data_IF_080898495212
#
_entry.id   IF_080898495212
#
_cell.length_a   1.000
_cell.length_b   1.000
_cell.length_c   1.000
_cell.angle_alpha   90.00
_cell.angle_beta   90.00
_cell.angle_gamma   90.00
#
_symmetry.space_group_name_H-M   'P 1'
#
loop_
_entity.id
_entity.type
_entity.pdbx_description
1 polymer ?
#
# COMPACT_ATOMS: atom_id res chain seq x y z
N UNK A 1 5.31 -13.72 23.24
CA UNK A 1 6.21 -12.51 23.78
C UNK A 1 6.08 -11.52 23.76
N UNK A 2 6.56 -10.60 24.54
CA UNK A 2 5.60 -8.80 24.83
C UNK A 2 6.61 -8.14 23.57
N UNK A 3 5.72 -7.36 22.70
CA UNK A 3 5.93 -6.27 21.71
C UNK A 3 6.21 -4.96 22.65
N UNK A 4 7.74 -4.86 23.45
CA UNK A 4 8.10 -3.82 24.61
C UNK A 4 8.83 -3.02 23.66
N UNK A 5 8.78 -2.41 22.38
CA UNK A 5 9.56 -1.89 21.84
C UNK A 5 8.56 -0.60 21.95
N UNK A 6 8.42 0.06 22.98
CA UNK A 6 7.86 1.74 22.93
C UNK A 6 7.91 2.58 21.69
N UNK A 7 6.89 2.83 21.23
CA UNK A 7 7.03 4.13 20.08
C UNK A 7 7.74 5.29 20.85
N UNK A 8 8.38 5.80 20.09
CA UNK A 8 8.78 7.30 21.16
C UNK A 8 7.79 8.14 21.18
N UNK A 9 7.45 8.20 22.42
CA UNK A 9 7.09 9.51 23.29
C UNK A 9 7.79 10.63 22.83
N UNK A 10 6.91 11.76 22.40
CA UNK A 10 7.13 13.36 21.94
C UNK A 10 8.40 13.39 22.77
N UNK A 11 9.46 14.41 22.24
CA UNK A 11 10.13 14.80 22.72
C UNK A 11 10.13 15.73 23.99
N UNK A 12 8.98 16.32 24.21
CA UNK A 12 8.70 17.12 24.63
C UNK A 12 8.25 16.57 26.47
N UNK A 13 9.02 16.23 27.16
CA UNK A 13 8.24 15.53 28.88
C UNK A 13 7.86 16.84 29.22
N UNK A 14 6.76 16.73 29.41
CA UNK A 14 5.49 18.03 30.17
C UNK A 14 4.54 18.34 29.76
N UNK A 15 3.18 17.86 30.59
CA UNK A 15 1.88 18.01 31.03
C UNK A 15 1.06 17.32 30.02
N UNK A 16 0.22 17.15 30.63
CA UNK A 16 -0.93 16.17 30.10
C UNK A 16 -1.83 17.45 29.25
N UNK A 17 -1.92 17.47 28.02
CA UNK A 17 -3.06 18.12 27.61
C UNK A 17 -4.97 17.56 27.44
N UNK A 18 -4.95 17.95 28.40
CA UNK A 18 -6.67 17.87 28.65
C UNK A 18 -7.27 18.03 27.03
N UNK A 19 -7.69 16.69 26.31
CA UNK A 19 -8.28 16.62 25.55
C UNK A 19 -9.28 17.67 25.08
N UNK A 20 -9.04 18.64 24.46
CA UNK A 20 -9.71 19.57 23.37
C UNK A 20 -10.70 18.69 22.86
N UNK A 21 -12.25 18.91 22.67
CA UNK A 21 -13.11 18.36 22.40
C UNK A 21 -12.89 19.05 20.64
N UNK A 22 -12.56 17.11 19.84
CA UNK A 22 -12.94 17.56 18.49
C UNK A 22 -13.77 17.92 17.85
N UNK A 23 -14.09 18.38 16.77
CA UNK A 23 -15.72 18.68 15.81
C UNK A 23 -15.81 17.43 15.77
N UNK A 24 -17.06 17.21 16.15
CA UNK A 24 -17.66 15.61 15.71
C UNK A 24 -17.89 15.62 14.25
N UNK A 25 -17.69 14.40 13.62
CA UNK A 25 -18.20 14.03 12.51
C UNK A 25 -19.93 14.48 12.92
N UNK A 26 -20.27 14.47 11.40
CA UNK A 26 -21.91 15.13 10.85
C UNK A 26 -22.47 14.41 11.39
N UNK A 27 -24.04 14.64 11.77
CA UNK A 27 -24.78 14.98 12.51
C UNK A 27 -25.11 13.04 12.18
N UNK A 28 -24.52 12.29 11.99
CA UNK A 28 -24.85 10.56 11.85
C UNK A 28 -23.93 10.05 12.78
N UNK A 29 -23.23 10.27 13.59
CA UNK A 29 -22.29 9.73 14.77
C UNK A 29 -22.20 10.48 15.70
N UNK A 30 -23.46 10.38 16.24
CA UNK A 30 -23.60 10.85 17.71
C UNK A 30 -23.05 10.17 18.62
N UNK A 31 -22.49 10.15 19.48
CA UNK A 31 -21.74 9.15 20.64
C UNK A 31 -22.97 8.00 21.44
N UNK A 32 -23.20 7.26 21.02
CA UNK A 32 -24.48 6.43 21.72
C UNK A 32 -23.56 5.43 22.28
N UNK A 33 -22.99 5.11 23.76
CA UNK A 33 -22.56 4.10 24.34
C UNK A 33 -22.88 2.59 24.12
N UNK A 34 -23.87 2.72 23.71
CA UNK A 34 -24.94 1.37 23.52
C UNK A 34 -25.01 0.91 22.07
N UNK A 35 -24.19 1.71 20.91
CA UNK A 35 -24.31 1.84 19.98
C UNK A 35 -22.93 1.35 19.36
N UNK A 36 -22.17 1.57 20.17
CA UNK A 36 -20.81 1.74 20.25
C UNK A 36 -20.44 0.02 20.94
N UNK A 37 -21.16 -0.67 22.17
CA UNK A 37 -21.39 -2.05 22.38
C UNK A 37 -21.53 -2.96 21.25
N UNK A 38 -22.84 -2.43 20.66
CA UNK A 38 -23.34 -3.41 19.95
C UNK A 38 -22.81 -3.96 18.70
N UNK A 39 -22.09 -2.55 18.04
CA UNK A 39 -21.69 -2.66 17.18
C UNK A 39 -20.08 -3.68 17.10
N UNK A 40 -19.73 -3.07 18.52
CA UNK A 40 -18.30 -3.85 18.82
C UNK A 40 -18.83 -5.33 18.78
N UNK A 41 -19.32 -5.49 19.40
CA UNK A 41 -20.30 -7.25 19.74
C UNK A 41 -20.71 -7.86 18.33
N UNK A 42 -20.98 -7.25 17.61
CA UNK A 42 -21.51 -7.72 16.06
C UNK A 42 -20.15 -8.17 15.27
N UNK A 43 -18.74 -7.03 14.71
CA UNK A 43 -17.49 -7.59 14.90
C UNK A 43 -16.44 -8.65 15.55
N UNK A 44 -16.86 -8.60 16.87
CA UNK A 44 -16.19 -9.88 17.48
C UNK A 44 -16.87 -11.25 16.71
N UNK A 45 -17.96 -11.56 16.74
CA UNK A 45 -18.32 -12.71 15.97
C UNK A 45 -18.31 -12.80 14.98
N UNK A 46 -18.11 -11.59 14.34
CA UNK A 46 -17.79 -11.30 12.36
C UNK A 46 -15.98 -12.13 12.89
N UNK A 47 -15.49 -11.75 13.59
CA UNK A 47 -13.85 -11.68 13.11
C UNK A 47 -13.63 -13.72 13.69
N UNK A 48 -14.50 -14.19 14.79
CA UNK A 48 -14.07 -15.26 15.40
C UNK A 48 -15.35 -16.65 14.28
N UNK A 49 -16.39 -15.85 13.75
CA UNK A 49 -16.96 -16.77 12.72
C UNK A 49 -15.73 -17.24 11.07
N UNK A 50 -14.59 -15.90 10.99
CA UNK A 50 -13.33 -16.23 10.04
C UNK A 50 -12.52 -16.84 10.59
N UNK A 51 -12.77 -17.33 11.93
CA UNK A 51 -10.99 -18.19 12.67
C UNK A 51 -10.14 -17.06 12.80
N UNK A 52 -10.94 -16.05 13.28
CA UNK A 52 -9.41 -15.18 14.10
C UNK A 52 -8.85 -15.55 15.20
N UNK A 53 -8.03 -15.64 15.46
CA UNK A 53 -7.50 -15.31 17.04
C UNK A 53 -7.52 -14.17 17.88
N UNK A 54 -8.61 -13.78 18.37
CA UNK A 54 -9.51 -12.73 18.98
C UNK A 54 -8.22 -11.74 19.83
N UNK A 55 -7.21 -12.88 20.46
CA UNK A 55 -6.61 -12.01 21.42
C UNK A 55 -5.16 -11.67 20.93
N UNK A 56 -4.60 -12.41 19.35
CA UNK A 56 -3.93 -11.86 18.94
C UNK A 56 -4.77 -10.78 18.35
N UNK A 57 -5.30 -10.57 17.45
CA UNK A 57 -6.19 -9.69 16.89
C UNK A 57 -6.49 -8.56 17.29
N UNK A 58 -7.13 -8.12 18.72
CA UNK A 58 -7.05 -7.56 19.96
C UNK A 58 -5.80 -6.62 20.04
N UNK A 59 -4.56 -7.44 20.11
CA UNK A 59 -3.40 -6.94 20.13
C UNK A 59 -2.76 -6.03 19.28
N UNK A 60 -3.22 -6.49 17.88
CA UNK A 60 -2.80 -6.03 16.91
C UNK A 60 -3.48 -4.88 16.41
N UNK A 61 -4.97 -4.96 16.55
CA UNK A 61 -5.49 -3.63 16.82
C UNK A 61 -5.30 -2.12 17.62
N UNK A 62 -4.96 -2.81 18.94
CA UNK A 62 -4.40 -2.15 20.12
C UNK A 62 -3.14 -1.11 19.40
N UNK A 63 -2.19 -2.05 18.84
CA UNK A 63 -0.70 -1.64 18.41
C UNK A 63 -1.06 -0.64 17.38
N UNK A 64 -1.66 -1.05 15.97
CA UNK A 64 -1.89 -0.31 15.07
C UNK A 64 -3.01 0.84 15.60
N UNK A 65 -3.64 1.17 16.85
CA UNK A 65 -4.37 2.15 16.88
C UNK A 65 -3.74 3.32 17.63
N UNK A 66 -2.64 2.87 18.76
CA UNK A 66 -1.66 3.95 18.80
C UNK A 66 -1.03 4.68 18.35
N UNK A 67 -0.62 3.51 16.78
CA UNK A 67 0.55 3.92 16.01
C UNK A 67 -0.41 4.76 15.20
N UNK A 68 -1.13 4.87 14.79
CA UNK A 68 -1.76 5.72 13.84
C UNK A 68 -2.34 6.79 15.21
N UNK A 69 -2.78 7.12 15.78
CA UNK A 69 -3.19 7.86 16.53
C UNK A 69 -1.98 8.81 16.79
N UNK A 70 -0.74 8.44 17.48
CA UNK A 70 0.68 9.16 16.91
C UNK A 70 1.08 9.30 15.95
N UNK A 71 1.29 9.26 15.22
CA UNK A 71 1.53 9.33 13.40
C UNK A 71 0.85 10.02 12.98
N UNK A 72 -0.63 9.89 12.59
CA UNK A 72 -1.45 10.50 11.99
C UNK A 72 -1.88 11.61 12.26
N UNK A 73 -3.10 11.37 13.45
CA UNK A 73 -3.81 12.07 14.45
C UNK A 73 -3.16 13.51 15.15
N UNK A 74 -1.90 13.35 15.62
CA UNK A 74 -0.60 14.00 15.99
C UNK A 74 -0.44 15.24 15.26
N UNK A 75 -0.41 14.82 13.86
CA UNK A 75 0.08 16.04 12.50
C UNK A 75 -0.79 17.49 12.79
N UNK A 76 -0.43 18.18 12.69
CA UNK A 76 -1.06 19.59 12.50
C UNK A 76 -1.32 20.05 11.31
N UNK A 77 -2.74 20.94 10.79
CA UNK A 77 -3.16 21.46 9.58
C UNK A 77 -2.83 20.18 8.45
N UNK A 78 -3.47 19.10 8.91
CA UNK A 78 -4.15 18.23 7.77
C UNK A 78 -5.54 18.42 7.26
N UNK A 79 -5.45 18.51 5.66
CA UNK A 79 -6.20 18.62 4.98
C UNK A 79 -7.79 17.80 5.81
N UNK A 80 -9.11 18.60 5.67
CA UNK A 80 -10.09 18.25 6.02
C UNK A 80 -10.80 16.83 5.68
N UNK A 81 -10.45 16.82 4.38
CA UNK A 81 -10.81 15.31 3.64
C UNK A 81 -9.88 14.39 3.93
N UNK A 82 -8.69 13.99 4.81
CA UNK A 82 -8.47 12.99 5.71
C UNK A 82 -9.45 12.55 6.35
N UNK A 83 -10.02 13.03 6.95
CA UNK A 83 -11.24 12.65 7.54
C UNK A 83 -12.22 11.21 7.26
N UNK A 84 -12.12 10.88 5.83
CA UNK A 84 -12.65 9.66 5.43
C UNK A 84 -11.59 8.70 5.41
N UNK A 85 -10.22 8.94 4.95
CA UNK A 85 -9.47 7.76 5.28
C UNK A 85 -9.02 7.11 6.23
N UNK A 86 -9.34 8.38 7.64
CA UNK A 86 -8.96 8.10 8.98
C UNK A 86 -10.13 7.17 8.97
N UNK A 87 -11.76 7.26 8.97
CA UNK A 87 -12.64 6.62 9.14
C UNK A 87 -12.37 5.23 8.37
N UNK A 88 -11.73 4.85 6.89
CA UNK A 88 -11.22 3.60 6.56
C UNK A 88 -10.54 3.06 7.47
N UNK A 89 -9.73 3.33 7.78
CA UNK A 89 -8.92 2.86 8.72
C UNK A 89 -9.34 2.69 10.01
N UNK A 90 -9.82 3.43 10.58
CA UNK A 90 -10.71 2.95 12.17
C UNK A 90 -11.40 1.61 11.72
N UNK A 91 -12.05 1.54 10.45
CA UNK A 91 -13.08 0.73 9.94
C UNK A 91 -12.37 -0.55 9.68
N UNK A 92 -11.37 -0.55 8.86
CA UNK A 92 -10.54 -1.73 8.41
C UNK A 92 -10.99 -3.00 8.26
N UNK A 93 -10.69 -3.41 9.62
CA UNK A 93 -10.82 -4.60 10.18
C UNK A 93 -12.27 -5.14 10.66
N UNK A 94 -13.44 -3.70 10.55
CA UNK A 94 -14.81 -3.42 10.93
C UNK A 94 -15.33 -3.63 9.87
N UNK A 95 -16.37 -2.52 9.45
CA UNK A 95 -16.99 -2.11 8.52
C UNK A 95 -16.63 -2.40 7.25
N UNK A 96 -15.16 -2.43 6.83
CA UNK A 96 -15.02 -3.00 5.43
C UNK A 96 -15.07 -4.40 5.06
N UNK A 97 -14.48 -5.19 6.54
CA UNK A 97 -14.57 -6.54 6.40
C UNK A 97 -16.77 -7.24 6.22
N UNK A 98 -17.24 -6.39 6.93
CA UNK A 98 -18.52 -6.65 6.76
C UNK A 98 -18.70 -6.65 5.44
N UNK A 99 -18.58 -5.47 4.80
CA UNK A 99 -19.03 -5.32 3.56
C UNK A 99 -18.73 -6.31 2.17
N UNK A 100 -17.69 -6.91 2.62
CA UNK A 100 -17.21 -7.84 1.64
C UNK A 100 -17.85 -9.31 2.47
N UNK A 101 -18.32 -9.42 3.37
CA UNK A 101 -18.76 -10.53 3.98
C UNK A 101 -20.36 -10.32 2.76
N UNK A 102 -20.94 -9.48 3.13
CA UNK A 102 -22.21 -9.40 2.67
C UNK A 102 -22.25 -9.36 1.10
N UNK A 103 -21.28 -8.50 0.25
CA UNK A 103 -20.85 -9.09 -1.06
C UNK A 103 -20.59 -10.53 -1.34
N UNK A 104 -20.19 -11.25 -0.51
CA UNK A 104 -19.54 -13.01 -1.04
C UNK A 104 -21.05 -13.21 -0.35
N UNK A 105 -22.21 -13.17 0.04
CA UNK A 105 -23.41 -13.54 0.75
C UNK A 105 -23.79 -13.11 -0.58
N UNK A 106 -24.24 -12.27 -1.38
CA UNK A 106 -24.86 -11.71 -2.58
C UNK A 106 -24.36 -12.54 -3.77
N UNK A 107 -23.07 -13.62 -3.71
CA UNK A 107 -22.74 -14.25 -4.53
C UNK A 107 -21.18 -13.70 -5.33
N UNK A 108 -20.99 -12.65 -4.98
CA UNK A 108 -19.40 -12.11 -5.17
C UNK A 108 -18.32 -12.70 -4.52
N UNK A 109 -17.05 -12.82 -5.36
CA UNK A 109 -16.07 -13.21 -4.60
C UNK A 109 -15.12 -12.63 -4.55
N UNK A 110 -14.04 -12.94 -3.37
CA UNK A 110 -12.84 -12.38 -2.88
C UNK A 110 -11.64 -12.44 -3.27
N UNK A 111 -10.85 -12.00 -3.90
CA UNK A 111 -9.91 -12.20 -4.21
C UNK A 111 -8.86 -11.67 -3.35
N UNK A 112 -7.75 -11.98 -2.38
CA UNK A 112 -6.45 -11.44 -2.07
C UNK A 112 -5.25 -11.32 -2.89
N UNK A 113 -4.79 -10.52 -3.09
CA UNK A 113 -3.10 -10.38 -3.97
C UNK A 113 -2.20 -9.51 -2.94
N UNK A 114 -0.70 -10.25 -3.43
CA UNK A 114 0.31 -9.92 -2.61
C UNK A 114 1.01 -8.73 -3.37
N UNK A 115 0.36 -8.04 -4.87
CA UNK A 115 1.14 -7.25 -5.73
C UNK A 115 0.14 -6.62 -7.07
N UNK A 116 1.02 -5.69 -7.16
CA UNK A 116 0.18 -4.81 -8.13
C UNK A 116 0.01 -5.32 -9.21
N UNK A 117 0.79 -6.42 -9.64
CA UNK A 117 0.59 -7.58 -10.39
C UNK A 117 -0.71 -8.13 -11.11
N UNK A 118 -1.94 -8.08 -9.88
CA UNK A 118 -3.01 -8.77 -10.12
C UNK A 118 -3.36 -7.62 -10.59
N UNK A 119 -4.17 -7.69 -12.13
CA UNK A 119 -5.11 -7.13 -12.52
C UNK A 119 -6.65 -6.80 -12.65
N UNK A 120 -6.70 -6.28 -11.50
CA UNK A 120 -7.76 -5.34 -10.46
C UNK A 120 -9.04 -5.71 -11.71
N UNK A 121 -8.71 -4.86 -12.98
CA UNK A 121 -10.31 -4.84 -14.47
C UNK A 121 -10.47 -6.77 -14.23
N UNK A 122 -9.80 -7.36 -14.16
CA UNK A 122 -9.89 -8.86 -14.43
C UNK A 122 -11.24 -9.69 -13.86
N UNK A 123 -10.11 -8.99 -12.82
CA UNK A 123 -11.35 -9.40 -10.86
C UNK A 123 -12.74 -9.15 -10.92
N UNK A 124 -13.15 -7.62 -10.74
CA UNK A 124 -14.14 -7.09 -11.19
C UNK A 124 -14.83 -7.38 -12.71
N UNK A 125 -14.41 -7.88 -13.39
CA UNK A 125 -15.29 -7.69 -13.92
C UNK A 125 -15.78 -9.52 -14.79
N UNK A 126 -15.24 -10.43 -13.58
CA UNK A 126 -15.02 -12.09 -13.19
C UNK A 126 -16.05 -11.42 -12.10
N UNK A 127 -16.97 -10.57 -11.48
CA UNK A 127 -17.71 -10.43 -9.95
C UNK A 127 -17.34 -11.26 -9.05
N UNK A 128 -15.81 -10.17 -8.82
CA UNK A 128 -15.20 -10.67 -7.76
C UNK A 128 -14.45 -9.19 -7.28
N UNK A 129 -14.02 -9.09 -5.53
CA UNK A 129 -13.19 -7.96 -5.30
C UNK A 129 -12.15 -8.64 -5.17
N UNK A 130 -11.33 -7.47 -5.70
CA UNK A 130 -9.72 -7.31 -4.99
C UNK A 130 -9.54 -6.59 -3.58
N UNK A 131 -8.60 -7.39 -2.91
CA UNK A 131 -8.28 -6.73 -1.57
C UNK A 131 -6.48 -7.03 -1.55
N UNK A 132 -5.79 -6.13 -1.29
CA UNK A 132 -4.70 -6.45 -0.72
C UNK A 132 -4.45 -7.45 0.20
N UNK A 133 -3.48 -8.12 0.47
CA UNK A 133 -2.72 -8.74 1.39
C UNK A 133 -1.10 -8.20 2.04
N UNK A 134 -0.90 -7.95 1.62
CA UNK A 134 0.35 -7.03 2.12
C UNK A 134 0.51 -6.61 3.61
N UNK A 135 1.57 -7.43 4.07
CA UNK A 135 1.26 -6.54 5.77
C UNK A 135 2.75 -5.97 5.60
N UNK A 136 2.97 -4.72 6.51
CA UNK A 136 3.88 -3.97 7.31
C UNK A 136 4.62 -3.74 8.55
N UNK A 137 4.10 -5.04 8.93
CA UNK A 137 4.53 -5.31 10.62
C UNK A 137 5.47 -6.98 10.72
N UNK A 138 6.08 -6.72 11.82
CA UNK A 138 6.57 -8.16 12.44
C UNK A 138 5.41 -8.33 13.88
N UNK A 139 4.72 -9.90 12.70
CA UNK A 139 3.58 -10.44 13.64
C UNK A 139 4.37 -12.32 13.63
N UNK A 140 3.72 -12.31 14.46
CA UNK A 140 4.23 -13.85 15.00
C UNK A 140 5.36 -14.47 14.55
N UNK A 141 6.49 -13.41 14.13
CA UNK A 141 8.11 -14.27 14.05
C UNK A 141 8.42 -15.20 14.51
N UNK A 142 8.40 -16.13 15.81
CA UNK A 142 8.55 -17.22 16.44
C UNK A 142 8.39 -18.36 15.42
N UNK A 143 6.61 -18.25 15.40
CA UNK A 143 6.21 -19.11 14.39
C UNK A 143 6.53 -19.06 12.89
N UNK A 144 6.95 -18.25 12.09
CA UNK A 144 7.27 -17.88 11.30
C UNK A 144 8.78 -18.63 11.30
N UNK A 145 9.41 -18.29 11.81
CA UNK A 145 11.01 -18.60 12.06
C UNK A 145 11.03 -20.21 11.88
N UNK A 146 10.15 -20.90 12.22
CA UNK A 146 9.70 -22.49 12.62
C UNK A 146 9.68 -22.72 11.10
N UNK A 147 9.04 -22.20 10.28
CA UNK A 147 9.03 -22.59 9.00
C UNK A 147 9.85 -22.39 7.69
N UNK A 148 10.09 -20.89 8.35
CA UNK A 148 10.74 -19.92 7.06
C UNK A 148 12.18 -20.03 7.63
N UNK A 149 13.12 -19.93 6.53
CA UNK A 149 14.57 -19.15 7.36
C UNK A 149 14.66 -18.07 7.59
N UNK A 150 15.73 -17.42 8.92
CA UNK A 150 15.73 -16.34 9.38
C UNK A 150 16.27 -15.40 8.51
N UNK A 151 16.71 -15.51 7.39
CA UNK A 151 16.89 -14.33 6.63
C UNK A 151 16.29 -14.32 5.35
N UNK A 152 14.79 -14.74 5.24
CA UNK A 152 13.81 -14.38 4.65
C UNK A 152 13.51 -13.22 4.60
N UNK A 153 13.26 -12.37 3.45
CA UNK A 153 12.55 -11.50 3.22
C UNK A 153 11.57 -11.00 4.39
N UNK A 154 11.69 -9.66 5.11
CA UNK A 154 10.81 -9.43 6.02
C UNK A 154 9.15 -8.89 5.27
N UNK A 155 8.91 -8.94 4.53
CA UNK A 155 7.64 -8.68 3.63
C UNK A 155 6.98 -9.88 3.48
N UNK A 156 7.56 -10.99 3.11
CA UNK A 156 7.99 -12.52 2.78
C UNK A 156 7.05 -12.94 4.74
N UNK A 157 7.97 -12.88 5.77
CA UNK A 157 7.71 -13.29 6.80
C UNK A 157 6.53 -12.83 7.53
N UNK A 158 6.38 -11.26 7.24
CA UNK A 158 5.19 -10.82 7.58
C UNK A 158 3.88 -11.41 7.13
N UNK A 159 3.64 -11.59 5.86
CA UNK A 159 2.91 -12.28 4.92
C UNK A 159 2.08 -13.56 5.86
N UNK A 160 3.20 -14.41 6.08
CA UNK A 160 3.28 -15.54 7.04
C UNK A 160 2.66 -15.25 8.29
N UNK A 161 3.14 -13.96 8.96
CA UNK A 161 3.36 -14.08 10.33
C UNK A 161 1.51 -13.76 10.40
N UNK A 162 0.65 -12.83 9.74
CA UNK A 162 -0.26 -12.41 9.65
C UNK A 162 -1.29 -14.03 9.68
N UNK A 163 -0.86 -14.25 8.79
CA UNK A 163 -1.12 -15.78 8.65
C UNK A 163 -1.37 -16.55 9.91
N UNK A 164 -0.29 -17.44 9.67
CA UNK A 164 0.02 -17.79 11.27
C UNK A 164 -0.69 -17.18 13.10
N UNK A 165 -0.30 -15.83 12.90
CA UNK A 165 -1.40 -15.38 13.99
C UNK A 165 -2.62 -15.31 13.98
N UNK A 166 -3.37 -15.57 12.87
CA UNK A 166 -4.73 -15.68 12.25
C UNK A 166 -5.40 -14.08 12.63
N UNK A 167 -4.50 -13.34 12.39
CA UNK A 167 -5.11 -11.92 12.18
C UNK A 167 -5.41 -10.90 11.41
N UNK A 168 -4.98 -11.51 10.34
CA UNK A 168 -6.02 -10.90 9.23
C UNK A 168 -7.50 -11.37 8.69
N UNK A 169 -8.25 -10.62 8.84
CA UNK A 169 -9.94 -10.93 8.25
C UNK A 169 -9.68 -10.92 6.96
N UNK A 170 -9.04 -10.05 5.69
CA UNK A 170 -9.01 -10.23 4.65
C UNK A 170 -8.72 -11.29 4.08
N UNK A 171 -7.43 -12.00 4.83
CA UNK A 171 -6.96 -13.25 3.85
C UNK A 171 -7.47 -14.17 4.81
N UNK A 172 -8.34 -14.53 5.54
CA UNK A 172 -9.83 -15.33 5.83
C UNK A 172 -10.88 -15.27 5.46
N UNK A 173 -11.31 -14.42 4.89
CA UNK A 173 -12.51 -13.76 4.04
C UNK A 173 -12.41 -14.44 2.40
N UNK A 174 -11.00 -14.13 1.82
CA UNK A 174 -10.39 -14.45 0.89
C UNK A 174 -11.33 -15.65 -0.08
N UNK A 175 -11.42 -15.97 -0.98
CA UNK A 175 -11.90 -17.13 -1.99
C UNK A 175 -10.59 -17.71 -2.88
N UNK A 176 -9.94 -16.43 -2.79
CA UNK A 176 -8.71 -16.79 -3.96
C UNK A 176 -7.45 -16.28 -3.31
N UNK A 177 -6.62 -16.50 -3.16
CA UNK A 177 -5.06 -15.92 -3.05
C UNK A 177 -3.96 -16.19 -3.96
N UNK A 178 -3.78 -14.85 -4.73
CA UNK A 178 -2.84 -14.85 -6.09
C UNK A 178 -1.35 -15.03 -4.99
N UNK A 179 -0.69 -15.44 -5.42
CA UNK A 179 0.67 -15.31 -5.25
C UNK A 179 1.86 -15.02 -6.34
N UNK A 180 1.84 -13.63 -6.68
CA UNK A 180 3.39 -13.56 -7.85
C UNK A 180 4.40 -13.28 -7.36
N UNK A 181 5.07 -14.29 -8.24
CA UNK A 181 6.24 -14.88 -8.38
C UNK A 181 7.47 -13.77 -8.69
N UNK A 182 7.30 -12.60 -7.79
CA UNK A 182 8.39 -11.41 -8.38
C UNK A 182 9.73 -11.73 -8.29
N UNK A 183 9.80 -12.56 -7.23
CA UNK A 183 11.62 -13.16 -6.39
C UNK A 183 11.23 -14.50 -6.19
N UNK A 184 12.55 -14.57 -6.33
CA UNK A 184 13.01 -16.54 -5.85
C UNK A 184 12.84 -16.72 -4.48
N UNK A 185 12.33 -15.85 -3.28
CA UNK A 185 12.24 -16.22 -2.32
C UNK A 185 10.11 -16.28 -2.31
N UNK A 186 9.85 -15.09 -2.58
CA UNK A 186 8.37 -15.39 -3.09
C UNK A 186 7.80 -16.45 -3.45
N UNK A 187 8.55 -16.94 -4.64
CA UNK A 187 7.98 -18.32 -5.54
C UNK A 187 8.32 -19.52 -4.70
N UNK A 188 9.35 -19.62 -3.60
CA UNK A 188 9.69 -20.73 -2.88
C UNK A 188 8.81 -20.65 -2.05
N UNK A 189 8.56 -19.29 -0.88
CA UNK A 189 7.08 -19.50 -0.27
C UNK A 189 6.53 -19.65 -0.82
N UNK A 190 5.48 -19.87 -1.72
CA UNK A 190 4.20 -20.50 -2.05
C UNK A 190 3.90 -21.79 -1.63
N UNK A 191 5.46 -22.47 -1.47
CA UNK A 191 5.21 -24.11 -1.39
C UNK A 191 4.41 -24.45 -0.22
N UNK A 192 5.90 -23.56 0.56
CA UNK A 192 4.93 -23.44 1.93
C UNK A 192 3.41 -23.06 2.33
N UNK A 193 2.97 -21.45 1.69
CA UNK A 193 2.09 -21.20 1.85
C UNK A 193 1.11 -22.04 1.47
N UNK A 194 1.02 -22.68 0.37
CA UNK A 194 -0.41 -23.36 -0.14
C UNK A 194 -0.71 -24.46 0.94
N UNK A 195 -0.24 -24.68 1.83
CA UNK A 195 -0.16 -25.38 2.96
C UNK A 195 -0.71 -25.31 4.33
N UNK A 196 -0.96 -23.55 4.02
CA UNK A 196 -1.56 -22.77 5.01
C UNK A 196 -2.70 -22.19 4.58
N UNK A 197 -3.08 -21.88 3.27
CA UNK A 197 -3.91 -21.45 2.52
C UNK A 197 -4.95 -22.63 1.98
N UNK A 198 -6.22 -22.23 1.41
CA UNK A 198 -7.23 -23.44 0.80
C UNK A 198 -7.31 -23.15 -0.75
N UNK A 199 -6.84 -21.73 -1.13
CA UNK A 199 -6.78 -21.88 -2.25
C UNK A 199 -5.80 -20.65 -3.36
N UNK A 200 -4.49 -21.15 -3.65
CA UNK A 200 -3.72 -20.06 -3.81
C UNK A 200 -3.33 -20.26 -5.15
N UNK A 201 -3.81 -19.22 -6.08
CA UNK A 201 -3.10 -19.73 -7.42
C UNK A 201 -1.74 -18.30 -7.90
N UNK A 202 -0.85 -19.53 -8.31
CA UNK A 202 0.54 -18.33 -8.10
C UNK A 202 0.43 -18.38 -9.67
N UNK A 203 0.80 -17.09 -9.88
CA UNK A 203 0.98 -16.42 -11.16
C UNK A 203 2.55 -15.99 -11.42
N UNK A 204 3.08 -16.43 -12.81
CA UNK A 204 4.55 -16.44 -12.92
C UNK A 204 5.03 -15.38 -13.72
N UNK A 205 5.23 -14.23 -13.58
CA UNK A 205 5.63 -13.19 -13.84
C UNK A 205 7.09 -13.56 -15.03
N UNK A 206 7.04 -12.42 -15.82
CA UNK A 206 8.30 -12.48 -16.62
C UNK A 206 9.81 -11.59 -15.94
N UNK A 207 10.57 -11.91 -15.82
CA UNK A 207 11.76 -11.27 -15.33
C UNK A 207 12.53 -10.22 -16.18
N UNK A 208 12.31 -10.40 -17.71
CA UNK A 208 12.85 -9.45 -18.72
C UNK A 208 12.14 -9.02 -19.59
N UNK A 209 12.13 -7.31 -19.82
CA UNK A 209 11.18 -6.64 -20.61
C UNK A 209 11.60 -7.19 -22.35
N UNK A 210 10.97 -8.46 -22.89
CA UNK A 210 11.49 -9.04 -24.18
C UNK A 210 9.68 -9.36 -24.62
N UNK A 211 9.40 -9.06 -25.96
CA UNK A 211 8.80 -10.37 -26.60
C UNK A 211 8.04 -11.07 -25.76
N UNK A 212 9.29 -11.87 -25.43
CA UNK A 212 8.53 -12.80 -24.70
C UNK A 212 8.11 -13.17 -23.52
N UNK A 213 8.86 -12.35 -22.94
CA UNK A 213 8.18 -12.05 -21.17
C UNK A 213 7.03 -11.44 -21.53
N UNK A 214 6.44 -10.37 -22.69
CA UNK A 214 5.00 -10.13 -22.69
C UNK A 214 4.24 -11.02 -23.11
N UNK A 215 4.60 -12.12 -23.81
CA UNK A 215 4.03 -13.35 -24.03
C UNK A 215 3.82 -14.09 -23.13
N UNK A 216 4.46 -14.39 -22.16
CA UNK A 216 4.50 -14.77 -20.73
C UNK A 216 3.12 -14.53 -19.92
N UNK A 217 3.45 -12.90 -19.79
CA UNK A 217 2.17 -12.26 -18.95
C UNK A 217 1.07 -12.09 -19.31
N UNK A 218 0.85 -12.50 -20.65
CA UNK A 218 0.01 -12.35 -21.30
C UNK A 218 -0.79 -13.99 -21.12
N UNK A 219 -0.20 -14.66 -21.56
CA UNK A 219 -0.69 -16.26 -21.22
C UNK A 219 -1.15 -16.38 -19.53
N UNK A 220 -0.26 -15.83 -18.81
CA UNK A 220 -0.51 -15.54 -17.36
C UNK A 220 -1.88 -14.75 -16.82
N UNK A 221 -2.30 -13.85 -17.61
CA UNK A 221 -3.56 -13.37 -17.03
C UNK A 221 -4.62 -14.42 -17.87
N UNK A 222 -4.44 -15.01 -19.07
CA UNK A 222 -5.69 -15.86 -19.52
C UNK A 222 -5.88 -16.79 -18.75
N UNK A 223 -4.50 -17.09 -18.14
CA UNK A 223 -5.20 -18.39 -17.08
C UNK A 223 -5.55 -18.00 -16.40
N UNK A 224 -5.17 -16.58 -15.24
CA UNK A 224 -5.97 -16.58 -14.45
C UNK A 224 -7.50 -16.47 -14.70
N UNK A 225 -7.77 -15.32 -15.35
CA UNK A 225 -8.86 -14.97 -16.32
C UNK A 225 -9.64 -16.77 -15.94
N UNK A 226 -9.21 -17.27 -16.26
CA UNK A 226 -9.93 -18.70 -16.38
C UNK A 226 -10.17 -19.27 -15.16
N UNK A 227 -9.34 -19.25 -14.66
CA UNK A 227 -9.31 -19.43 -13.02
C UNK A 227 -10.66 -19.06 -12.44
N UNK A 228 -10.68 -17.58 -12.67
CA UNK A 228 -11.39 -16.41 -12.05
C UNK A 228 -13.08 -16.63 -12.28
N UNK A 229 -13.08 -17.20 -13.72
CA UNK A 229 -14.26 -17.63 -14.45
C UNK A 229 -15.06 -19.32 -13.87
N UNK A 230 -13.99 -19.76 -13.48
CA UNK A 230 -14.44 -21.12 -12.99
C UNK A 230 -14.99 -20.64 -11.28
N UNK A 231 -14.26 -20.21 -10.72
CA UNK A 231 -14.44 -19.68 -9.30
C UNK A 231 -15.88 -18.87 -9.33
N UNK A 232 -16.08 -17.97 -9.71
CA UNK A 232 -17.27 -17.01 -9.65
C UNK A 232 -18.50 -17.52 -10.71
N UNK A 233 -18.41 -18.36 -11.72
CA UNK A 233 -19.37 -18.64 -12.21
C UNK A 233 -19.53 -17.69 -13.65
N UNK A 234 -18.93 -16.76 -13.56
CA UNK A 234 -19.03 -15.43 -14.58
C UNK A 234 -18.24 -15.17 -15.63
N UNK A 235 -18.77 -15.29 -16.83
CA UNK A 235 -17.87 -15.06 -17.91
C UNK A 235 -17.19 -13.62 -18.34
N UNK A 236 -15.89 -13.54 -18.09
CA UNK A 236 -14.91 -12.11 -18.63
C UNK A 236 -15.31 -11.93 -19.49
N UNK A 237 -16.01 -11.25 -20.26
CA UNK A 237 -16.24 -10.81 -21.79
C UNK A 237 -16.38 -8.91 -21.88
N UNK A 238 -16.08 -8.87 -23.25
CA UNK A 238 -16.08 -7.13 -23.26
C UNK A 238 -17.09 -6.35 -22.67
N UNK A 239 -18.30 -6.82 -22.45
CA UNK A 239 -19.19 -6.00 -21.81
C UNK A 239 -19.03 -5.85 -20.26
N UNK A 240 -18.03 -7.00 -19.86
CA UNK A 240 -18.19 -6.83 -18.14
C UNK A 240 -16.51 -6.35 -18.09
N UNK A 241 -15.57 -6.39 -18.54
CA UNK A 241 -14.26 -5.46 -19.03
C UNK A 241 -14.41 -4.05 -18.98
N UNK A 242 -14.79 -3.83 -20.09
CA UNK A 242 -15.36 -2.13 -20.49
C UNK A 242 -15.65 -1.23 -18.99
N UNK A 243 -16.89 -1.80 -18.16
CA UNK A 243 -16.55 -1.30 -17.44
C UNK A 243 -15.92 -0.99 -16.21
N UNK A 244 -15.06 -2.40 -15.78
CA UNK A 244 -14.09 -2.64 -14.76
C UNK A 244 -12.79 -2.24 -15.63
N UNK A 245 -12.47 -1.77 -16.71
CA UNK A 245 -11.48 -1.34 -16.97
C UNK A 245 -11.62 0.37 -16.47
N UNK A 246 -13.00 1.22 -16.69
CA UNK A 246 -13.32 2.61 -16.56
C UNK A 246 -12.93 2.73 -15.00
N UNK A 247 -13.54 1.73 -14.46
CA UNK A 247 -13.29 1.98 -12.86
C UNK A 247 -11.96 2.00 -11.72
N UNK A 248 -11.44 0.93 -13.06
CA UNK A 248 -9.49 1.02 -12.41
C UNK A 248 -8.59 2.05 -12.87
N UNK A 249 -9.17 2.47 -14.25
CA UNK A 249 -8.64 3.70 -14.91
C UNK A 249 -9.45 4.75 -13.72
N UNK A 250 -10.31 5.05 -13.70
CA UNK A 250 -10.59 6.54 -12.88
C UNK A 250 -9.67 6.57 -11.12
N UNK A 251 -9.74 5.50 -10.81
CA UNK A 251 -8.73 5.11 -9.39
C UNK A 251 -7.47 5.27 -9.57
N UNK A 252 -7.13 5.13 -10.48
CA UNK A 252 -5.79 5.40 -10.88
C UNK A 252 -5.53 7.02 -11.66
N UNK A 253 -6.60 7.77 -12.24
CA UNK A 253 -6.37 9.19 -12.16
C UNK A 253 -6.36 9.79 -11.27
N UNK A 254 -7.14 9.68 -10.49
CA UNK A 254 -7.82 9.93 -9.21
C UNK A 254 -6.33 9.96 -8.32
N UNK A 255 -5.54 9.07 -8.29
CA UNK A 255 -4.75 8.86 -7.49
C UNK A 255 -3.19 9.82 -8.29
N UNK A 256 -2.82 9.70 -9.61
CA UNK A 256 -2.20 11.09 -10.48
C UNK A 256 -2.55 12.17 -10.18
N UNK A 257 -3.61 12.61 -9.73
CA UNK A 257 -3.98 13.81 -9.22
C UNK A 257 -3.62 14.10 -8.11
N UNK A 258 -4.01 13.67 -7.27
CA UNK A 258 -3.46 13.53 -5.72
C UNK A 258 -1.72 13.85 -6.19
N UNK A 259 -1.30 13.04 -6.49
CA UNK A 259 0.41 12.57 -6.70
C UNK A 259 0.77 14.15 -7.36
N UNK A 260 -0.21 14.79 -8.40
CA UNK A 260 0.47 15.91 -8.98
C UNK A 260 0.33 16.92 -8.46
N UNK A 261 -0.46 17.65 -7.67
CA UNK A 261 -0.77 18.22 -6.28
C UNK A 261 0.85 18.73 -5.42
N UNK A 262 1.33 17.35 -5.30
CA UNK A 262 2.35 17.23 -4.26
C UNK A 262 3.91 18.14 -4.92
N UNK A 263 3.54 17.92 -6.04
CA UNK A 263 4.97 19.23 -6.94
C UNK A 263 4.64 20.55 -6.88
N UNK A 264 3.66 20.90 -6.19
CA UNK A 264 3.81 22.55 -5.46
C UNK A 264 4.67 22.61 -4.34
N UNK A 265 5.08 23.81 -4.09
CA UNK A 265 5.96 24.44 -3.46
C UNK A 265 5.26 25.02 -2.45
N UNK A 266 5.32 25.01 -1.07
CA UNK A 266 4.67 24.47 -0.25
C UNK A 266 3.84 23.22 -1.02
N UNK A 267 4.24 21.83 -0.54
CA UNK A 267 3.76 20.62 -0.84
C UNK A 267 2.06 20.86 -0.07
N UNK A 268 0.43 20.68 -0.60
CA UNK A 268 -0.27 20.69 0.20
C UNK A 268 -0.92 20.09 1.24
N UNK A 269 -0.25 18.90 1.23
CA UNK A 269 -0.25 17.53 1.97
C UNK A 269 1.23 16.85 2.09
N UNK A 270 1.02 16.36 3.51
CA UNK A 270 2.13 15.54 3.71
C UNK A 270 2.41 14.48 3.26
N UNK A 271 3.85 13.87 3.01
CA UNK A 271 3.95 12.50 2.65
C UNK A 271 3.33 11.27 3.20
N UNK A 272 3.34 11.57 4.68
CA UNK A 272 2.29 10.33 5.29
C UNK A 272 0.83 10.48 5.16
N UNK A 273 0.46 11.28 4.94
CA UNK A 273 -1.25 11.27 4.51
C UNK A 273 -1.54 10.99 2.88
N UNK A 274 -0.45 11.32 2.17
CA UNK A 274 -0.49 10.73 0.80
C UNK A 274 -0.11 9.11 0.82
N UNK A 275 0.85 8.63 1.50
CA UNK A 275 0.53 7.39 1.85
C UNK A 275 -0.42 6.64 2.08
N UNK A 276 -1.09 7.22 3.33
CA UNK A 276 -1.91 6.55 3.87
C UNK A 276 -3.45 6.77 2.77
N UNK A 277 -3.41 7.58 1.67
CA UNK A 277 -4.21 7.64 0.62
C UNK A 277 -4.11 6.70 -0.49
N UNK A 278 -2.90 5.87 -0.75
CA UNK A 278 -2.37 5.45 -1.15
C UNK A 278 -2.55 3.78 -0.67
N UNK A 279 -2.63 3.26 0.53
CA UNK A 279 -2.49 2.78 0.95
C UNK A 279 -4.29 2.16 1.29
N UNK A 280 -5.60 3.10 1.35
CA UNK A 280 -6.32 2.38 1.11
C UNK A 280 -7.05 2.30 -0.19
N UNK A 281 -6.43 2.67 -0.74
CA UNK A 281 -6.54 1.88 -2.36
C UNK A 281 -6.81 0.70 -2.33
N UNK A 282 -5.86 -0.02 -1.33
CA UNK A 282 -5.63 -1.69 -1.56
C UNK A 282 -7.14 -2.33 -0.66
N UNK A 283 -8.05 -1.87 -0.20
CA UNK A 283 -8.88 -2.23 0.54
C UNK A 283 -10.03 -1.92 0.54
N UNK A 284 -10.61 -0.31 0.04
CA UNK A 284 -11.83 0.25 -0.01
C UNK A 284 -12.36 -0.12 -1.24
N UNK A 285 -14.18 0.60 -1.34
CA UNK A 285 -14.02 -0.19 -2.42
C UNK A 285 -13.55 1.35 -3.75
N UNK A 286 -13.47 0.97 -4.79
CA UNK A 286 -12.60 1.46 -5.94
C UNK A 286 -13.47 2.58 -6.37
N UNK A 287 -14.99 3.05 -6.47
CA UNK A 287 -15.92 3.81 -6.79
C UNK A 287 -15.81 5.31 -5.54
N UNK A 288 -16.09 4.87 -4.72
CA UNK A 288 -16.11 5.55 -3.10
C UNK A 288 -14.69 5.80 -2.61
N UNK A 289 -13.70 5.09 -3.06
CA UNK A 289 -12.24 5.78 -2.96
C UNK A 289 -12.09 6.92 -4.05
N UNK A 290 -12.41 6.52 -5.00
CA UNK A 290 -12.14 7.36 -6.26
C UNK A 290 -12.60 8.62 -5.59
N UNK A 291 -14.09 8.73 -5.47
CA UNK A 291 -15.04 9.87 -5.25
C UNK A 291 -13.95 10.49 -4.21
N UNK A 292 -13.86 10.42 -2.86
CA UNK A 292 -12.83 10.47 -1.84
C UNK A 292 -11.21 11.27 -2.49
N UNK A 293 -10.99 10.47 -2.97
CA UNK A 293 -9.69 11.03 -3.48
C UNK A 293 -10.18 12.21 -4.25
N UNK A 294 -11.10 12.54 -5.62
CA UNK A 294 -11.22 13.60 -5.77
C UNK A 294 -11.36 14.84 -5.34
N UNK A 295 -12.60 14.49 -4.09
CA UNK A 295 -12.84 15.30 -3.03
C UNK A 295 -11.49 16.16 -2.07
N UNK A 296 -10.92 15.64 -1.63
CA UNK A 296 -9.43 15.71 -1.51
C UNK A 296 -8.65 16.52 -2.03
N UNK A 297 -8.35 15.91 -3.36
CA UNK A 297 -7.69 16.93 -3.59
C UNK A 297 -8.30 18.57 -4.89
N UNK A 298 -9.63 18.49 -4.96
CA UNK A 298 -10.45 19.64 -4.60
C UNK A 298 -9.98 20.71 -3.52
N UNK A 299 -9.75 19.92 -2.57
CA UNK A 299 -9.40 20.77 -1.20
C UNK A 299 -8.03 21.27 -1.17
N UNK A 300 -7.14 20.29 -1.76
CA UNK A 300 -5.88 20.73 -1.93
C UNK A 300 -5.38 21.65 -3.01
N UNK A 301 -5.88 21.75 -4.25
CA UNK A 301 -5.84 23.01 -5.38
C UNK A 301 -6.24 24.01 -4.81
N UNK A 302 -7.02 24.10 -3.70
CA UNK A 302 -7.36 25.57 -3.01
C UNK A 302 -6.00 25.80 -1.89
N UNK A 303 -5.68 24.81 -1.30
CA UNK A 303 -4.28 24.74 -0.20
C UNK A 303 -3.38 25.45 -1.51
N UNK A 304 -2.88 24.85 -2.71
CA UNK A 304 -2.19 25.25 -3.36
C UNK A 304 -2.25 26.75 -3.64
N UNK A 305 -3.49 27.29 -3.97
CA UNK A 305 -3.92 28.78 -4.20
C UNK A 305 -3.56 29.43 -3.14
N UNK A 306 -3.54 29.33 -1.87
CA UNK A 306 -3.71 29.93 -0.78
C UNK A 306 -1.96 30.10 -0.40
N UNK A 307 -1.54 28.86 -1.11
CA UNK A 307 0.01 28.48 -0.88
C UNK A 307 0.66 28.17 1.03
N UNK A 308 -0.74 27.63 1.07
CA UNK A 308 -0.76 26.69 2.32
C UNK A 308 -0.18 25.37 2.35
N UNK A 309 0.92 24.93 2.90
CA UNK A 309 1.41 23.51 3.07
C UNK A 309 1.28 23.03 4.14
N UNK A 310 1.31 21.37 4.09
CA UNK A 310 1.64 20.77 5.38
C UNK A 310 3.23 21.25 5.94
N UNK A 311 3.83 21.98 5.21
CA UNK A 311 5.28 21.72 5.58
C UNK A 311 5.47 23.14 5.14
N UNK A 312 6.53 24.13 5.83
CA UNK A 312 6.88 25.30 5.22
C UNK A 312 7.74 25.55 3.92
N UNK A 313 7.03 26.14 2.96
CA UNK A 313 7.91 26.33 2.07
C UNK A 313 9.65 26.55 1.78
N UNK A 314 9.86 25.73 0.74
CA UNK A 314 11.25 25.31 0.62
C UNK A 314 11.97 24.32 1.52
N UNK A 315 10.89 24.01 2.58
CA UNK A 315 11.34 22.59 3.06
C UNK A 315 12.27 21.45 2.19
N UNK A 316 12.56 20.72 2.76
CA UNK A 316 13.56 19.60 1.94
C UNK A 316 12.49 18.87 1.25
N UNK A 317 12.82 18.83 0.35
CA UNK A 317 12.08 17.53 -0.40
C UNK A 317 12.36 16.34 -1.07
N UNK A 318 11.82 15.11 -0.04
CA UNK A 318 12.31 14.30 -0.58
C UNK A 318 11.30 13.33 -1.44
N UNK A 319 12.13 12.60 -2.51
CA UNK A 319 11.36 11.03 -2.92
C UNK A 319 11.72 10.08 -2.32
N UNK A 320 10.35 9.21 -2.17
CA UNK A 320 11.32 7.51 -1.35
C UNK A 320 10.90 7.09 -2.90
N UNK A 321 11.72 5.81 -2.85
CA UNK A 321 11.94 4.77 -3.70
C UNK A 321 12.18 3.33 -3.24
N UNK A 322 11.61 2.18 -3.84
CA UNK A 322 11.90 1.08 -3.28
C UNK A 322 10.55 0.11 -3.07
N UNK A 323 10.94 -0.34 -2.16
CA UNK A 323 10.05 -1.41 -1.13
C UNK A 323 8.39 -0.87 -1.06
N UNK A 324 7.58 -1.48 -0.97
CA UNK A 324 6.38 -1.48 -1.01
C UNK A 324 6.05 -1.23 0.84
N UNK A 325 5.46 0.16 1.02
CA UNK A 325 5.29 0.75 2.56
C UNK A 325 3.91 0.14 2.63
N UNK A 326 3.24 -1.20 3.13
CA UNK A 326 2.35 -1.38 3.30
C UNK A 326 1.86 -1.27 4.69
N UNK A 327 0.41 -1.19 4.70
CA UNK A 327 -0.21 -0.82 6.48
C UNK A 327 0.27 -1.93 7.28
N UNK A 328 0.96 -1.75 8.17
CA UNK A 328 1.14 -0.15 8.97
C UNK A 328 2.87 0.01 9.13
N UNK A 329 3.32 -0.26 7.88
CA UNK A 329 4.77 0.25 7.56
C UNK A 329 4.88 2.05 7.49
N UNK A 330 4.74 2.31 8.39
CA UNK A 330 5.31 3.97 8.37
C UNK A 330 6.37 4.66 9.39
N UNK A 331 7.45 3.65 9.49
CA UNK A 331 8.31 3.92 10.46
C UNK A 331 9.31 4.95 9.59
N UNK A 332 9.82 4.61 8.39
CA UNK A 332 10.78 5.53 7.88
C UNK A 332 9.96 7.06 7.33
N UNK A 333 8.81 7.19 6.68
CA UNK A 333 7.59 8.40 6.32
C UNK A 333 8.01 9.26 7.29
N UNK A 334 7.41 8.50 9.03
CA UNK A 334 7.49 9.19 10.28
C UNK A 334 8.53 9.95 10.67
N UNK A 335 9.85 9.22 10.33
CA UNK A 335 11.32 9.18 11.16
C UNK A 335 11.59 11.12 9.43
N UNK A 336 11.51 10.47 8.26
CA UNK A 336 11.61 11.49 7.53
C UNK A 336 11.03 12.88 7.93
N UNK A 337 9.44 12.70 8.16
CA UNK A 337 9.11 14.16 8.42
C UNK A 337 9.12 14.65 9.48
N UNK A 338 8.92 13.98 10.75
CA UNK A 338 9.53 14.55 11.74
C UNK A 338 10.48 15.09 11.86
N UNK A 339 11.63 14.44 10.83
CA UNK A 339 13.36 15.44 10.81
C UNK A 339 13.16 16.79 9.99
N UNK A 340 12.14 17.09 9.66
CA UNK A 340 11.54 18.61 9.48
C UNK A 340 11.52 18.49 7.60
N UNK A 341 11.65 17.65 6.83
CA UNK A 341 11.90 17.19 5.37
C UNK A 341 10.14 17.11 5.26
N UNK A 342 10.03 17.34 3.68
CA UNK A 342 8.76 16.62 3.20
C UNK A 342 8.69 15.59 2.31
N UNK A 343 8.06 14.22 2.18
CA UNK A 343 7.98 13.57 1.22
C UNK A 343 7.19 13.82 0.20
N UNK A 344 7.73 13.97 -1.05
CA UNK A 344 6.91 14.34 -1.85
C UNK A 344 6.24 13.67 -2.76
N UNK A 345 6.83 12.22 -3.27
CA UNK A 345 6.76 11.50 -4.17
C UNK A 345 6.98 9.65 -3.50
N UNK A 346 6.65 8.67 -3.89
CA UNK A 346 6.73 7.47 -3.36
C UNK A 346 6.74 6.71 -4.93
N UNK A 347 8.50 6.25 -5.44
CA UNK A 347 8.30 5.40 -6.67
C UNK A 347 8.31 4.00 -6.03
N UNK A 348 6.95 3.51 -5.65
CA UNK A 348 6.71 2.44 -5.04
C UNK A 348 4.99 1.47 -5.16
N UNK A 349 4.90 0.37 -5.02
CA UNK A 349 4.01 -0.17 -5.78
C UNK A 349 2.69 0.09 -4.94
N UNK A 350 2.92 1.08 -3.34
CA UNK A 350 2.14 1.74 -2.95
C UNK A 350 2.18 3.00 -3.39
N UNK A 351 2.29 3.59 -4.38
CA UNK A 351 2.51 5.15 -4.93
C UNK A 351 2.39 5.02 -6.32
N UNK A 352 3.31 5.54 -6.82
CA UNK A 352 2.91 6.06 -8.55
C UNK A 352 3.09 4.34 -9.25
N UNK A 353 4.23 3.69 -8.83
CA UNK A 353 4.14 2.36 -9.83
C UNK A 353 3.03 1.76 -9.76
N UNK A 354 2.65 1.65 -8.67
CA UNK A 354 0.96 1.05 -8.81
C UNK A 354 -0.07 1.71 -9.77
N UNK A 355 0.07 2.90 -10.34
CA UNK A 355 -1.04 3.46 -10.55
C UNK A 355 -0.65 4.48 -11.72
N UNK A 356 0.89 4.43 -12.06
CA UNK A 356 1.33 5.77 -13.38
C UNK A 356 0.66 5.63 -14.45
N UNK A 357 -0.09 4.14 -15.18
CA UNK A 357 -0.09 4.02 -16.31
C UNK A 357 -1.95 3.37 -16.62
N UNK A 358 -2.31 4.35 -17.14
CA UNK A 358 -4.11 3.87 -17.26
C UNK A 358 -3.99 2.31 -18.90
N UNK A 359 -4.70 1.60 -18.27
CA UNK A 359 -5.22 0.96 -20.28
C UNK A 359 -6.22 1.24 -20.79
N UNK A 360 -5.48 1.25 -22.06
CA UNK A 360 -6.25 1.62 -23.20
C UNK A 360 -7.47 1.49 -23.26
N UNK A 361 -8.89 2.39 -22.82
CA UNK A 361 -10.00 1.81 -23.07
C UNK A 361 -10.82 1.94 -23.95
N UNK A 362 -9.93 1.79 -25.55
CA UNK A 362 -10.85 2.23 -26.78
C UNK A 362 -11.39 0.67 -27.07
N UNK A 363 -10.18 -0.48 -26.89
CA UNK A 363 -10.77 -1.97 -27.37
C UNK A 363 -12.16 -2.06 -27.17
N UNK A 364 -12.85 -2.95 -28.09
CA UNK A 364 -14.51 -3.12 -28.47
C UNK A 364 -14.26 -5.07 -27.90
N UNK A 365 -13.26 -5.28 -28.26
CA UNK A 365 -13.73 -7.00 -28.10
C UNK A 365 -12.60 -7.44 -26.48
N UNK A 366 -13.26 -8.42 -25.95
CA UNK A 366 -12.96 -9.04 -24.95
C UNK A 366 -11.08 -9.46 -25.72
N UNK A 367 -10.70 -9.45 -26.60
CA UNK A 367 -9.20 -10.04 -26.76
C UNK A 367 -8.64 -8.63 -27.01
N UNK A 368 -8.89 -7.57 -27.53
CA UNK A 368 -8.69 -6.41 -27.68
C UNK A 368 -7.82 -5.50 -26.01
N UNK A 369 -9.19 -5.92 -25.16
CA UNK A 369 -8.92 -5.27 -24.12
C UNK A 369 -8.11 -5.80 -22.73
N UNK A 370 -8.39 -7.28 -23.06
CA UNK A 370 -7.17 -8.44 -22.09
C UNK A 370 -5.81 -7.56 -22.86
N UNK A 371 -5.39 -7.89 -24.06
CA UNK A 371 -4.09 -6.99 -24.66
C UNK A 371 -4.05 -5.58 -23.97
N UNK A 372 -4.55 -4.90 -24.32
CA UNK A 372 -4.36 -3.63 -23.47
C UNK A 372 -4.22 -3.35 -22.21
N UNK A 373 -4.76 -4.83 -21.34
CA UNK A 373 -4.70 -4.68 -19.82
C UNK A 373 -3.18 -5.26 -19.60
N UNK A 374 -2.48 -6.65 -20.56
CA UNK A 374 -1.41 -6.97 -21.00
C UNK A 374 -0.68 -5.67 -20.43
N UNK A 375 -0.63 -4.98 -21.72
CA UNK A 375 0.29 -3.92 -22.41
C UNK A 375 0.26 -2.98 -21.30
N UNK A 376 -0.64 -2.77 -20.11
CA UNK A 376 -0.43 -1.57 -18.94
C UNK A 376 0.61 -2.27 -18.34
N UNK A 377 0.16 -3.74 -17.54
CA UNK A 377 0.69 -4.21 -16.77
C UNK A 377 2.01 -4.34 -17.11
N UNK A 378 2.57 -4.76 -18.35
CA UNK A 378 3.82 -5.27 -18.70
C UNK A 378 4.74 -3.45 -18.32
N UNK A 379 4.28 -2.55 -18.36
CA UNK A 379 5.34 -1.21 -17.97
C UNK A 379 5.10 -1.03 -16.62
N UNK A 380 5.07 -1.85 -15.99
CA UNK A 380 5.18 -1.76 -14.15
C UNK A 380 6.76 -2.35 -14.37
N UNK A 381 7.57 -0.74 -13.86
CA UNK A 381 8.84 -0.86 -14.05
C UNK A 381 9.27 -1.71 -12.49
N UNK A 382 9.03 -2.94 -12.19
CA UNK A 382 9.79 -3.41 -10.48
C UNK A 382 11.16 -3.91 -10.60
N UNK A 383 11.96 -3.70 -9.51
CA UNK A 383 12.89 -4.59 -9.13
C UNK A 383 13.28 -6.25 -9.84
N UNK A 384 11.93 -6.60 -9.94
CA UNK A 384 12.26 -7.71 -10.50
C UNK A 384 12.63 -7.89 -11.90
N UNK A 385 12.45 -6.82 -12.90
CA UNK A 385 13.21 -7.08 -14.21
C UNK A 385 14.54 -6.92 -14.19
N UNK A 386 15.29 -7.30 -15.29
CA UNK A 386 17.15 -7.68 -15.53
C UNK A 386 16.85 -7.97 -16.70
N UNK A 387 17.67 -6.44 -17.45
CA UNK A 387 17.88 -5.38 -17.00
C UNK A 387 16.62 -4.38 -16.24
N UNK A 388 16.53 -3.41 -15.77
CA UNK A 388 15.68 -2.79 -15.33
C UNK A 388 15.88 -0.45 -15.96
N UNK A 389 16.08 -0.60 -17.19
CA UNK A 389 16.69 0.67 -17.54
C UNK A 389 15.48 1.54 -16.96
N UNK A 390 14.35 1.45 -17.55
CA UNK A 390 12.94 1.97 -17.20
C UNK A 390 12.99 2.70 -15.79
N UNK A 391 13.01 1.21 -14.75
CA UNK A 391 13.30 2.03 -13.56
C UNK A 391 13.86 3.54 -13.40
N UNK A 392 15.52 3.45 -13.62
CA UNK A 392 15.96 4.09 -13.32
C UNK A 392 16.03 5.56 -14.08
N UNK A 393 15.29 5.67 -15.28
CA UNK A 393 14.88 6.80 -15.55
C UNK A 393 13.47 7.11 -15.29
N UNK A 394 12.98 6.70 -14.79
CA UNK A 394 11.59 7.03 -13.71
C UNK A 394 11.89 7.38 -12.73
N UNK A 395 12.89 6.76 -11.94
CA UNK A 395 13.02 8.00 -10.78
C UNK A 395 13.74 8.80 -10.74
N UNK A 396 14.85 9.25 -11.93
CA UNK A 396 15.13 10.66 -12.19
C UNK A 396 14.26 11.72 -13.29
N UNK A 397 13.28 10.81 -13.55
CA UNK A 397 12.16 11.73 -14.40
C UNK A 397 11.36 12.32 -12.70
N UNK A 398 10.90 11.46 -12.48
CA UNK A 398 10.01 11.75 -10.86
C UNK A 398 10.75 12.76 -10.10
N UNK A 399 12.23 12.45 -9.65
CA UNK A 399 12.69 13.76 -8.73
C UNK A 399 13.10 14.85 -9.23
N UNK A 400 13.09 14.95 -10.50
CA UNK A 400 13.06 16.31 -11.32
C UNK A 400 11.81 16.85 -11.24
N UNK A 401 10.68 15.97 -11.78
CA UNK A 401 9.34 16.49 -11.48
C UNK A 401 8.46 17.18 -10.34
N UNK A 402 8.80 16.45 -9.28
CA UNK A 402 8.57 16.72 -8.23
C UNK A 402 9.66 17.33 -7.07
N UNK A 403 11.27 17.80 -7.91
CA UNK A 403 12.01 18.84 -7.50
C UNK A 403 12.46 18.21 -6.28
N UNK A 404 13.02 17.18 -6.23
CA UNK A 404 13.27 16.50 -4.90
C UNK A 404 14.51 17.25 -4.65
N UNK A 405 14.66 17.52 -3.50
CA UNK A 405 16.15 17.65 -3.52
C UNK A 405 16.84 16.91 -2.76
N UNK A 406 16.89 15.22 -2.81
CA UNK A 406 17.57 13.89 -2.39
C UNK A 406 16.57 12.97 -2.79
N UNK A 407 17.00 11.90 -3.10
CA UNK A 407 16.14 10.14 -2.99
C UNK A 407 16.59 9.58 -1.96
N UNK A 408 15.97 9.14 -1.08
CA UNK A 408 15.90 8.07 -0.25
C UNK A 408 15.50 6.65 -0.70
N UNK A 409 16.14 5.43 -0.82
CA UNK A 409 16.40 4.39 -1.53
C UNK A 409 16.16 3.25 -0.58
N UNK A 410 14.59 3.11 -0.47
CA UNK A 410 14.71 2.00 0.69
C UNK A 410 14.52 0.66 0.26
N UNK A 411 15.21 0.08 0.97
CA UNK A 411 15.05 -2.09 1.01
C UNK A 411 14.98 -2.48 2.22
N UNK A 412 13.74 -3.61 1.92
CA UNK A 412 13.54 -4.05 3.33
C UNK A 412 14.93 -5.55 3.71
N UNK A 413 15.11 -5.55 4.46
CA UNK A 413 15.88 -6.88 5.02
C UNK A 413 15.68 -7.74 4.34
N UNK A 414 16.79 -8.74 3.55
CA UNK A 414 16.52 -9.44 3.20
C UNK A 414 15.86 -9.41 1.20
N UNK A 415 15.24 -8.27 1.13
CA UNK A 415 14.55 -8.11 -0.15
C UNK A 415 15.60 -7.83 -1.02
N UNK A 416 16.00 -9.44 -1.85
CA UNK A 416 17.54 -9.22 -2.92
C UNK A 416 17.14 -7.95 -4.02
N UNK A 417 16.17 -8.39 -4.71
CA UNK A 417 15.68 -7.17 -5.85
C UNK A 417 16.21 -5.71 -5.47
N UNK A 418 15.72 -5.41 -4.32
CA UNK A 418 16.00 -3.80 -3.96
C UNK A 418 16.97 -3.67 -3.78
N UNK A 419 17.39 -4.30 -2.62
CA UNK A 419 18.89 -4.00 -2.42
C UNK A 419 19.55 -4.36 -3.56
N UNK A 420 20.25 -5.26 -4.14
CA UNK A 420 20.75 -5.64 -5.23
C UNK A 420 20.55 -3.89 -6.51
N UNK A 421 19.08 -3.95 -6.47
CA UNK A 421 18.98 -2.64 -7.40
C UNK A 421 19.13 -1.50 -6.64
N UNK A 422 19.70 -1.12 -5.64
CA UNK A 422 20.17 -0.09 -5.05
C UNK A 422 21.22 0.62 -5.60
N UNK A 423 22.32 0.07 -5.90
CA UNK A 423 23.27 0.33 -6.25
C UNK A 423 22.97 0.95 -8.17
N UNK A 424 22.50 0.14 -9.00
CA UNK A 424 22.64 1.13 -9.82
C UNK A 424 21.29 2.32 -9.96
N UNK A 425 20.64 2.16 -8.42
CA UNK A 425 19.93 3.51 -8.57
C UNK A 425 20.76 4.70 -8.19
N UNK A 426 21.54 4.54 -6.94
CA UNK A 426 22.42 5.34 -6.47
C UNK A 426 23.37 6.05 -7.86
N UNK A 427 24.03 4.81 -8.55
CA UNK A 427 24.71 5.47 -9.93
C UNK A 427 23.84 6.50 -10.69
N UNK A 428 22.95 5.94 -10.97
CA UNK A 428 22.02 6.87 -11.72
C UNK A 428 21.24 8.55 -11.22
N UNK A 429 21.55 8.26 -10.10
CA UNK A 429 21.34 9.78 -9.47
C UNK A 429 22.32 10.26 -9.34
N UNK A 430 23.39 9.71 -8.92
CA UNK A 430 25.06 10.72 -8.40
C UNK A 430 25.20 10.81 -10.11
N UNK A 431 24.89 10.51 -11.42
CA UNK A 431 25.10 10.74 -12.21
C UNK A 431 24.44 12.08 -12.84
N UNK A 432 23.18 11.83 -12.64
CA UNK A 432 22.31 13.42 -12.51
C UNK A 432 22.42 14.42 -11.32
N UNK A 433 23.68 14.38 -10.51
CA UNK A 433 23.66 15.45 -9.20
C UNK A 433 22.22 15.03 -8.58
N UNK A 434 21.88 14.08 -8.14
CA UNK A 434 21.04 14.22 -7.11
C UNK A 434 21.16 13.36 -6.39
N UNK A 435 21.44 13.94 -4.82
CA UNK A 435 21.93 13.14 -3.63
C UNK A 435 21.09 11.60 -3.22
N UNK A 436 21.86 10.61 -3.14
CA UNK A 436 20.60 9.46 -2.91
C UNK A 436 21.16 8.90 -1.20
N UNK A 437 20.18 8.64 -0.54
CA UNK A 437 20.51 7.64 0.75
C UNK A 437 20.01 6.54 0.60
N UNK A 438 20.60 5.19 0.85
CA UNK A 438 20.11 4.25 0.89
C UNK A 438 19.67 3.75 2.15
N UNK A 439 18.79 3.26 2.42
CA UNK A 439 18.43 2.55 3.97
C UNK A 439 17.97 1.07 3.32
N UNK A 440 18.76 0.08 4.26
CA UNK A 440 18.06 -0.71 4.87
C UNK A 440 17.76 -0.97 5.90
N UNK A 441 16.46 -1.75 6.45
CA UNK A 441 15.84 -1.63 7.63
C UNK A 441 14.36 -3.06 7.69
N UNK A 442 13.97 -3.49 8.72
CA UNK A 442 12.76 -4.13 8.52
C UNK A 442 11.53 -3.47 9.37
N UNK A 443 10.38 -4.29 9.86
CA UNK A 443 9.52 -3.32 10.36
C UNK A 443 9.56 -3.30 12.19
N UNK A 444 10.47 -3.68 12.19
CA UNK A 444 10.63 -3.45 14.21
C UNK A 444 11.16 -1.88 14.24
N UNK A 445 10.95 -1.60 15.51
CA UNK A 445 11.78 -0.18 15.76
C UNK A 445 12.74 -0.06 16.33
N UNK A 446 13.58 -1.21 16.49
CA UNK A 446 14.82 -1.10 16.80
C UNK A 446 15.96 0.34 16.65
N UNK A 447 15.80 -0.25 14.84
CA UNK A 447 16.85 0.35 14.40
C UNK A 447 16.34 2.36 14.22
N UNK A 448 15.23 2.59 14.85
CA UNK A 448 14.41 3.70 14.44
C UNK A 448 15.94 4.73 15.06
N UNK A 449 16.32 5.09 15.89
CA UNK A 449 17.17 5.93 16.15
C UNK A 449 18.52 5.64 15.32
N UNK A 450 19.27 4.95 14.70
CA UNK A 450 20.14 4.73 13.75
C UNK A 450 19.37 5.74 12.68
N UNK A 451 18.66 4.97 12.10
CA UNK A 451 17.70 5.65 11.10
C UNK A 451 17.59 7.40 11.21
N UNK A 452 17.19 7.57 12.25
CA UNK A 452 16.57 8.96 12.52
C UNK A 452 18.26 9.45 12.02
N UNK A 453 19.40 9.59 13.16
CA UNK A 453 20.66 9.90 12.67
C UNK A 453 21.29 10.27 11.60
N UNK A 454 20.74 9.34 10.53
CA UNK A 454 21.29 9.02 9.10
C UNK A 454 20.88 9.72 8.11
N UNK A 455 19.15 9.99 8.31
CA UNK A 455 18.46 10.74 7.92
C UNK A 455 18.46 12.08 8.10
N UNK A 456 18.82 12.66 9.12
CA UNK A 456 18.58 14.22 9.80
C UNK A 456 20.27 14.77 9.15
N UNK A 457 21.46 13.56 9.16
CA UNK A 457 22.60 14.07 8.52
C UNK A 457 22.04 14.35 7.07
N UNK A 458 21.55 13.47 6.17
CA UNK A 458 20.94 13.56 4.90
C UNK A 458 20.19 14.80 4.81
N UNK A 459 19.41 15.19 5.45
CA UNK A 459 18.66 16.62 5.42
C UNK A 459 19.59 17.64 5.24
N UNK A 460 20.37 17.71 6.15
CA UNK A 460 21.45 18.83 6.41
C UNK A 460 22.36 18.42 5.24
N UNK A 461 22.50 17.56 4.45
CA UNK A 461 23.54 17.87 3.31
C UNK A 461 22.88 18.56 2.21
N UNK A 462 21.47 18.01 2.14
CA UNK A 462 20.58 18.91 0.92
C UNK A 462 20.04 19.81 1.50
N UNK A 463 20.00 20.52 2.04
CA UNK A 463 19.24 21.70 2.21
C UNK A 463 20.54 23.19 2.26
#
# INVERSE_FOLDING_TARGET
VVLTSAWPTSPDGGKRVEAGAYPSAGPAFANNPRKEQRMSADYRSMWQTLGLDLKNHDALLSVLGQAYESIFLAQKDRPEGMSYFDFVMSEVHGLRIKELLDEKAAGRKIVGSYCVFVPEEIVLAANATLVGLCSGADFAMEEVEKILPRNTCALIKSSFGFKLGKVCPYLESADMIVGENTCDGKKKSYETLRSLVGNLHVMDLPQVKSGEGRALLAAEYYRFKTALERMTGTAVTAETLGPAIQTVNAKRAALHRLSSLRKADPAPISGLDALLANQVSFYDNPARFTASVHKICDELEKRVAEGKGAFPKGAPRILLSGCPMAVPNWKLPMIVESSGAVIVGEESCVGERGARNLVDASGRTAAEMMEAIVDRYFRIDCAIFTPNPDRLAHIREMAAAYKAAGVIHYGLQFCQPYLMESIPVERALEEAGIPCLRIETDYSMEDAGQLKTRIEAFIEQIH
#
